data_IF_737324785146
#
_entry.id   IF_737324785146
#
_cell.length_a   1.000
_cell.length_b   1.000
_cell.length_c   1.000
_cell.angle_alpha   90.00
_cell.angle_beta   90.00
_cell.angle_gamma   90.00
#
_symmetry.space_group_name_H-M   'P 1'
#
loop_
_entity.id
_entity.type
_entity.pdbx_description
1 polymer ?
#
# COMPACT_ATOMS: atom_id res chain seq x y z
N UNK A 1 0.88 -5.32 -20.29
CA UNK A 1 0.82 -5.98 -19.02
C UNK A 1 0.04 -6.28 -17.92
N UNK A 2 -0.91 -6.47 -17.69
CA UNK A 2 -1.91 -6.45 -16.24
C UNK A 2 -0.78 -6.51 -15.01
N UNK A 3 -1.05 -5.92 -13.65
CA UNK A 3 0.10 -6.16 -12.62
C UNK A 3 -1.05 -7.21 -12.19
N UNK A 4 0.25 -7.54 -11.50
CA UNK A 4 0.41 -9.25 -10.99
C UNK A 4 1.34 -9.23 -9.97
N UNK A 5 1.07 -10.13 -8.96
CA UNK A 5 1.50 -10.47 -7.78
C UNK A 5 1.97 -12.07 -7.90
N UNK A 6 2.91 -12.58 -7.65
CA UNK A 6 3.93 -13.49 -7.60
C UNK A 6 4.18 -13.84 -6.52
N UNK A 7 4.29 -15.09 -5.53
CA UNK A 7 4.78 -16.19 -5.05
C UNK A 7 5.58 -17.00 -5.15
N UNK A 8 6.65 -17.40 -4.52
CA UNK A 8 7.83 -18.36 -5.07
C UNK A 8 8.39 -19.04 -3.55
N UNK A 9 8.83 -19.47 -3.60
CA UNK A 9 9.84 -20.27 -2.78
C UNK A 9 11.03 -21.28 -3.24
N UNK A 10 12.02 -20.65 -2.71
CA UNK A 10 13.52 -21.66 -2.83
C UNK A 10 13.16 -23.16 -2.73
N UNK A 11 13.36 -24.13 -3.34
CA UNK A 11 13.00 -25.88 -3.59
C UNK A 11 13.79 -26.64 -2.18
N UNK A 12 14.76 -25.64 -1.09
CA UNK A 12 15.48 -25.62 0.26
C UNK A 12 14.10 -25.49 0.94
N UNK A 13 12.96 -24.60 0.86
CA UNK A 13 11.99 -24.61 1.33
C UNK A 13 12.81 -22.99 2.46
N UNK A 14 14.13 -22.59 2.87
CA UNK A 14 14.96 -21.81 3.84
C UNK A 14 14.01 -20.25 3.25
N UNK A 15 13.91 -19.84 2.04
CA UNK A 15 13.54 -18.71 1.28
C UNK A 15 11.97 -18.89 0.67
N UNK A 16 11.28 -17.52 1.57
CA UNK A 16 9.82 -17.01 0.66
C UNK A 16 10.20 -16.04 0.30
N UNK A 17 9.78 -16.12 -1.23
CA UNK A 17 9.58 -14.71 -2.02
C UNK A 17 7.97 -14.25 -2.27
N UNK A 18 7.80 -12.96 -2.31
CA UNK A 18 6.81 -12.31 -3.47
C UNK A 18 7.10 -11.20 -4.13
N UNK A 19 6.48 -11.33 -4.82
CA UNK A 19 7.01 -10.24 -6.34
C UNK A 19 5.85 -9.19 -6.64
N UNK A 20 5.87 -8.44 -6.88
CA UNK A 20 4.85 -7.43 -7.70
C UNK A 20 5.22 -6.68 -8.82
N UNK A 21 4.46 -6.65 -9.78
CA UNK A 21 4.72 -5.91 -10.63
C UNK A 21 3.15 -4.49 -10.75
N UNK A 22 3.56 -3.50 -10.64
CA UNK A 22 2.19 -2.72 -9.87
C UNK A 22 2.09 -1.27 -10.71
N UNK A 23 2.28 -0.98 -12.18
CA UNK A 23 2.18 -0.05 -13.32
C UNK A 23 0.79 0.44 -12.68
N UNK A 24 -0.04 -0.14 -13.96
CA UNK A 24 -1.42 0.36 -13.54
C UNK A 24 -2.31 0.91 -12.51
N UNK A 25 -1.98 -0.19 -11.63
CA UNK A 25 -2.50 0.25 -9.84
C UNK A 25 -2.07 1.47 -9.20
N UNK A 26 -0.62 1.93 -9.39
CA UNK A 26 -0.06 3.27 -9.26
C UNK A 26 -0.16 4.06 -10.20
N UNK A 27 -0.30 4.16 -11.25
CA UNK A 27 -1.06 4.69 -12.55
C UNK A 27 -2.16 5.54 -11.93
N UNK A 28 -2.95 4.29 -11.94
CA UNK A 28 -4.20 4.61 -11.50
C UNK A 28 -4.82 5.20 -10.02
N UNK A 29 -4.05 5.19 -9.10
CA UNK A 29 -3.74 6.11 -8.01
C UNK A 29 -3.06 7.60 -7.82
N UNK A 30 -2.20 7.59 -8.85
CA UNK A 30 -1.69 8.83 -9.64
C UNK A 30 -2.77 9.66 -10.30
N UNK A 31 -3.68 9.44 -10.69
CA UNK A 31 -4.97 9.79 -11.37
C UNK A 31 -5.93 9.99 -10.93
N UNK A 32 -6.12 9.37 -10.01
CA UNK A 32 -7.52 9.88 -9.02
C UNK A 32 -7.17 11.04 -7.43
N UNK A 33 -5.65 10.63 -7.43
CA UNK A 33 -5.59 11.91 -6.07
C UNK A 33 -4.73 12.83 -7.09
N UNK A 34 -4.11 13.02 -8.67
CA UNK A 34 -3.01 13.78 -8.98
C UNK A 34 -1.72 14.05 -8.41
N UNK A 35 -1.32 12.88 -7.82
CA UNK A 35 -0.10 12.93 -7.31
C UNK A 35 1.21 13.92 -7.93
N UNK A 36 1.88 14.86 -7.22
CA UNK A 36 3.31 14.77 -8.15
C UNK A 36 3.80 13.86 -8.23
N UNK A 37 5.23 13.52 -9.16
CA UNK A 37 5.96 12.54 -9.11
C UNK A 37 6.69 12.11 -8.14
N UNK A 38 6.78 13.04 -6.52
CA UNK A 38 7.64 12.31 -5.68
C UNK A 38 6.28 11.55 -4.95
N UNK A 39 5.33 12.15 -4.78
CA UNK A 39 3.94 11.59 -4.18
C UNK A 39 3.43 10.26 -4.59
N UNK A 40 3.35 10.20 -6.03
CA UNK A 40 3.22 9.26 -7.04
C UNK A 40 4.57 8.14 -6.32
N UNK A 41 5.79 8.09 -6.47
CA UNK A 41 6.91 7.09 -6.20
C UNK A 41 6.29 7.00 -4.40
N UNK A 42 6.12 7.73 -3.81
CA UNK A 42 5.68 7.45 -1.70
C UNK A 42 4.57 6.15 -2.15
N UNK A 43 3.39 6.51 -2.69
CA UNK A 43 2.42 5.98 -2.89
C UNK A 43 2.29 5.08 -3.63
N UNK A 44 3.36 5.09 -4.83
CA UNK A 44 3.15 3.63 -5.31
C UNK A 44 3.95 2.85 -4.44
N UNK A 45 4.92 2.88 -3.54
CA UNK A 45 5.77 2.14 -2.65
C UNK A 45 4.97 1.80 -1.86
N UNK A 46 4.63 2.49 -1.18
CA UNK A 46 3.18 2.15 -0.11
C UNK A 46 1.96 0.86 -0.86
N UNK A 47 1.58 1.21 -1.72
CA UNK A 47 0.48 0.20 -2.65
C UNK A 47 1.55 -1.22 -2.70
N UNK A 48 2.45 -1.62 -3.37
CA UNK A 48 3.36 -2.35 -3.44
C UNK A 48 3.83 -3.22 -2.46
N UNK A 49 4.16 -2.17 -1.46
CA UNK A 49 4.58 -3.24 -0.04
C UNK A 49 3.40 -3.55 0.61
N UNK A 50 2.20 -3.14 0.28
CA UNK A 50 0.56 -3.43 1.08
C UNK A 50 0.58 -4.58 0.63
N UNK A 51 0.11 -4.70 -1.23
CA UNK A 51 -0.31 -5.80 -1.44
C UNK A 51 0.31 -7.26 -1.39
N UNK A 52 1.70 -7.14 -1.29
CA UNK A 52 2.48 -8.22 -1.03
C UNK A 52 1.95 -8.27 0.72
N UNK A 53 1.78 -7.71 1.58
CA UNK A 53 1.36 -8.34 3.02
C UNK A 53 -0.62 -8.87 2.72
N UNK A 54 -0.74 -8.42 2.07
CA UNK A 54 -2.66 -8.37 1.93
C UNK A 54 -2.72 -9.87 1.54
N UNK A 55 -1.50 -10.25 0.30
CA UNK A 55 -1.82 -11.23 -0.22
C UNK A 55 -1.28 -12.76 0.35
N UNK A 56 -0.57 -12.39 2.12
CA UNK A 56 -0.10 -13.35 2.58
C UNK A 56 -1.08 -13.90 3.51
N UNK A 57 -2.47 -12.86 3.41
CA UNK A 57 -3.33 -13.25 4.41
C UNK A 57 -4.25 -14.47 3.97
N UNK A 58 -5.05 -15.23 5.00
CA UNK A 58 -5.80 -16.24 4.45
C UNK A 58 -7.37 -16.78 4.80
N UNK A 59 -8.09 -15.48 5.08
CA UNK A 59 -9.31 -14.82 5.09
C UNK A 59 -9.98 -14.18 3.59
N UNK A 60 -11.06 -14.65 2.91
CA UNK A 60 -11.49 -13.57 1.73
C UNK A 60 -11.90 -12.33 2.66
N UNK A 61 -12.25 -12.11 3.52
CA UNK A 61 -12.28 -10.54 4.72
C UNK A 61 -11.51 -10.58 4.59
N UNK A 62 -10.26 -10.74 4.96
CA UNK A 62 -9.12 -10.18 5.89
C UNK A 62 -8.47 -8.96 5.14
N UNK A 63 -7.94 -7.91 5.61
CA UNK A 63 -6.97 -7.05 4.88
C UNK A 63 -6.16 -6.46 5.88
N UNK A 64 -5.33 -5.62 4.95
CA UNK A 64 -4.04 -4.89 5.66
C UNK A 64 -4.47 -3.56 5.37
N UNK A 65 -4.13 -2.56 6.51
CA UNK A 65 -3.64 -1.41 6.71
C UNK A 65 -2.51 -0.70 6.74
N UNK A 66 -1.99 -0.34 6.23
CA UNK A 66 -0.25 0.18 6.07
C UNK A 66 -0.70 2.06 5.92
N UNK A 67 -0.07 2.45 7.60
CA UNK A 67 -0.06 3.95 7.87
C UNK A 67 1.25 4.14 7.81
N UNK A 68 2.19 5.50 7.36
CA UNK A 68 3.56 6.02 7.50
C UNK A 68 2.83 7.23 7.33
N UNK A 69 3.36 7.96 8.65
CA UNK A 69 3.11 8.99 9.87
C UNK A 69 5.02 9.81 9.78
N UNK A 70 5.15 10.16 8.90
CA UNK A 70 6.58 10.44 8.85
C UNK A 70 6.69 12.04 9.37
N UNK A 71 7.70 12.67 9.26
CA UNK A 71 7.48 14.06 9.75
C UNK A 71 7.90 15.18 8.31
N UNK A 72 7.85 14.33 7.63
CA UNK A 72 8.02 14.79 6.12
C UNK A 72 6.78 15.91 5.18
N UNK A 73 6.75 16.33 4.32
CA UNK A 73 5.86 17.31 3.89
C UNK A 73 4.50 16.64 3.20
N UNK A 74 4.84 14.98 2.83
CA UNK A 74 3.69 14.42 2.68
C UNK A 74 2.55 14.29 3.66
N UNK A 75 3.53 14.12 4.71
CA UNK A 75 2.24 13.88 5.84
C UNK A 75 1.98 12.37 6.34
N UNK A 76 0.56 12.10 5.82
CA UNK A 76 0.28 10.53 6.29
C UNK A 76 0.02 10.20 5.01
N UNK A 77 0.77 8.80 4.64
CA UNK A 77 0.58 7.88 3.81
C UNK A 77 -0.86 6.71 4.50
N UNK A 78 -1.41 6.25 3.42
CA UNK A 78 -2.65 5.34 3.77
C UNK A 78 -2.70 4.58 2.73
N UNK A 79 -2.05 3.48 2.80
CA UNK A 79 -2.50 2.37 1.77
C UNK A 79 -3.04 0.89 2.66
N UNK A 80 -4.40 0.25 2.04
CA UNK A 80 -5.03 -0.95 2.14
C UNK A 80 -4.88 -1.84 1.08
N UNK A 81 -5.05 -2.91 1.65
CA UNK A 81 -4.64 -4.30 0.72
C UNK A 81 -6.05 -5.35 1.18
N UNK A 82 -6.95 -5.96 0.41
CA UNK A 82 -7.28 -7.00 0.74
C UNK A 82 -6.13 -8.85 0.58
N UNK A 83 -7.03 -10.06 1.12
CA UNK A 83 -6.43 -11.16 0.76
C UNK A 83 -5.98 -11.33 -0.42
N UNK A 84 -6.79 -10.69 -1.73
CA UNK A 84 -6.74 -10.90 -3.05
C UNK A 84 -5.02 -10.17 -3.13
N UNK A 85 -4.66 -9.45 -2.51
CA UNK A 85 -3.76 -8.43 -3.04
C UNK A 85 -3.88 -7.11 -3.71
N UNK A 86 -5.17 -6.65 -4.14
CA UNK A 86 -5.67 -5.52 -4.78
C UNK A 86 -6.11 -4.27 -3.47
N UNK A 87 -5.47 -3.21 -4.18
CA UNK A 87 -5.24 -1.91 -2.95
C UNK A 87 -5.56 -0.75 -3.43
N UNK A 88 -6.04 -0.27 -2.04
CA UNK A 88 -6.40 1.52 -2.33
C UNK A 88 -5.68 1.62 -1.34
N UNK A 89 -5.27 3.26 -2.02
CA UNK A 89 -4.24 4.04 -0.82
C UNK A 89 -4.80 5.91 -1.02
N UNK A 90 -4.13 6.46 -0.26
CA UNK A 90 -3.92 7.64 -0.69
C UNK A 90 -2.22 8.76 0.35
N UNK A 91 -2.03 9.73 -0.61
CA UNK A 91 -1.45 10.51 0.54
C UNK A 91 -2.32 12.08 1.13
N UNK A 92 -1.49 12.22 2.28
CA UNK A 92 -2.70 13.37 2.28
C UNK A 92 -2.13 14.94 1.81
N UNK A 93 -0.87 14.56 1.26
CA UNK A 93 -0.28 15.83 0.65
C UNK A 93 0.19 15.62 -0.60
N UNK A 94 -0.36 15.47 -1.35
CA UNK A 94 -0.61 15.38 -3.14
C UNK A 94 0.41 16.03 -4.13
N UNK A 95 0.47 16.59 -3.78
CA UNK A 95 1.12 18.11 -4.33
C UNK A 95 2.29 18.44 -4.23
N UNK A 96 2.68 17.97 -2.92
CA UNK A 96 4.35 18.20 -2.72
C UNK A 96 5.52 18.24 -4.01
N UNK A 97 6.03 18.69 -3.66
CA UNK A 97 7.24 18.31 -4.77
C UNK A 97 8.75 19.10 -4.17
N UNK A 98 9.58 18.20 -4.19
CA UNK A 98 11.16 18.33 -4.05
C UNK A 98 11.76 18.06 -5.67
N UNK A 99 13.30 19.07 -4.95
CA UNK A 99 13.77 18.78 -6.06
C UNK A 99 14.38 17.54 -6.27
N UNK A 100 14.95 17.07 -7.24
CA UNK A 100 16.03 15.69 -7.57
C UNK A 100 17.39 15.64 -6.36
N UNK A 101 17.06 14.23 -5.83
CA UNK A 101 18.43 13.93 -5.32
C UNK A 101 19.78 14.06 -6.39
N UNK A 102 21.22 14.12 -5.70
CA UNK A 102 22.59 14.03 -6.59
C UNK A 102 22.34 13.25 -7.59
N UNK A 103 21.59 12.18 -7.53
CA UNK A 103 21.60 11.03 -8.17
C UNK A 103 20.79 10.71 -9.74
N UNK A 104 20.21 12.14 -9.43
CA UNK A 104 19.04 12.27 -10.02
C UNK A 104 17.64 11.49 -10.01
N UNK A 105 17.30 10.97 -8.79
CA UNK A 105 16.26 10.13 -8.43
C UNK A 105 15.44 11.51 -7.80
N UNK A 106 13.78 11.14 -7.28
CA UNK A 106 13.36 11.51 -6.26
C UNK A 106 13.18 11.23 -4.96
N UNK A 107 13.33 12.10 -4.09
CA UNK A 107 13.77 12.11 -2.98
C UNK A 107 12.38 11.56 -1.98
N UNK A 108 12.02 10.79 -2.54
CA UNK A 108 11.17 10.13 -1.43
C UNK A 108 11.46 10.19 0.08
N UNK A 109 12.52 9.82 0.50
CA UNK A 109 12.88 9.43 2.11
C UNK A 109 12.74 11.15 2.71
N UNK A 110 13.32 12.29 2.23
CA UNK A 110 13.07 13.51 2.52
C UNK A 110 11.13 13.76 2.43
N UNK A 111 10.87 13.31 1.26
CA UNK A 111 9.12 13.37 1.29
C UNK A 111 8.32 13.00 2.25
N UNK A 112 8.82 11.74 2.51
CA UNK A 112 8.20 11.40 3.69
C UNK A 112 8.32 11.20 5.10
N UNK A 113 9.80 11.55 5.01
CA UNK A 113 9.97 12.21 6.60
C UNK A 113 11.04 11.57 7.10
N UNK A 114 12.14 11.45 8.17
CA UNK A 114 12.92 10.78 9.11
C UNK A 114 12.42 10.32 9.98
N UNK A 115 11.37 11.20 10.71
CA UNK A 115 11.08 10.82 11.99
C UNK A 115 9.49 10.21 11.74
N UNK A 116 9.12 9.69 12.57
CA UNK A 116 7.35 9.30 12.88
C UNK A 116 7.51 7.35 12.72
N UNK A 117 6.44 7.23 12.61
CA UNK A 117 5.83 5.86 12.42
C UNK A 117 5.65 5.14 11.26
N UNK A 118 5.52 3.86 11.32
CA UNK A 118 5.29 3.25 10.23
C UNK A 118 4.24 1.82 10.75
N UNK A 119 2.99 2.19 10.95
CA UNK A 119 1.81 1.11 11.66
C UNK A 119 1.53 0.05 10.33
N UNK A 120 1.13 -1.04 10.96
CA UNK A 120 0.68 -1.86 10.21
C UNK A 120 -0.72 -2.44 11.14
N UNK A 121 -2.02 -2.92 10.41
CA UNK A 121 -3.33 -3.03 10.99
C UNK A 121 -3.78 -4.25 10.42
N UNK A 122 -3.70 -5.25 10.83
CA UNK A 122 -4.38 -6.72 10.23
C UNK A 122 -5.70 -6.92 10.89
N UNK A 123 -6.46 -6.47 10.12
CA UNK A 123 -8.49 -7.24 10.00
C UNK A 123 -8.67 -8.60 9.75
N UNK A 124 -7.76 -9.30 10.98
CA UNK A 124 -8.48 -10.81 10.37
C UNK A 124 -9.95 -11.39 11.00
N UNK A 125 -10.47 -10.55 10.53
CA UNK A 125 -12.12 -10.79 10.87
C UNK A 125 -12.25 -10.87 13.09
N UNK A 126 -11.78 -10.74 13.88
CA UNK A 126 -11.54 -10.97 14.94
C UNK A 126 -12.01 -9.94 15.99
N UNK A 127 -12.55 -10.26 17.13
CA UNK A 127 -13.06 -8.83 17.92
C UNK A 127 -12.21 -7.45 17.88
N UNK A 128 -10.92 -7.94 18.02
CA UNK A 128 -10.39 -6.63 17.58
C UNK A 128 -9.04 -6.46 16.56
N UNK A 129 -8.23 -5.75 16.01
CA UNK A 129 -7.23 -5.79 14.53
C UNK A 129 -6.26 -6.20 15.41
N UNK A 130 -5.13 -6.68 14.77
CA UNK A 130 -3.78 -6.89 15.18
C UNK A 130 -3.46 -5.36 14.62
N UNK A 131 -2.25 -4.91 15.52
CA UNK A 131 -1.30 -3.79 15.32
C UNK A 131 -0.19 -3.42 15.40
N UNK A 132 0.49 -3.56 14.93
CA UNK A 132 1.91 -3.29 15.22
C UNK A 132 2.76 -1.81 14.55
N UNK A 133 3.20 -1.92 15.41
CA UNK A 133 3.96 0.34 14.82
C UNK A 133 5.63 -0.32 15.07
N UNK A 134 6.04 0.76 14.08
CA UNK A 134 7.69 0.66 14.35
C UNK A 134 8.20 1.85 14.09
N UNK A 135 9.21 2.39 14.60
CA UNK A 135 9.87 3.58 14.08
C UNK A 135 10.46 3.56 12.99
N UNK A 136 10.08 4.79 11.98
CA UNK A 136 10.89 5.26 10.70
C UNK A 136 12.59 5.01 10.71
N UNK A 137 12.89 4.28 9.70
CA UNK A 137 14.63 4.57 9.81
C UNK A 137 15.09 5.17 8.75
N UNK A 138 14.27 5.44 7.73
CA UNK A 138 14.47 6.36 6.18
C UNK A 138 13.67 7.11 5.75
N UNK A 139 12.09 6.76 5.92
CA UNK A 139 11.18 6.77 4.63
C UNK A 139 10.82 6.34 3.34
N UNK A 140 12.30 5.43 3.20
CA UNK A 140 12.08 5.36 1.80
C UNK A 140 11.43 4.05 1.85
N UNK A 141 10.64 4.02 2.59
CA UNK A 141 9.75 3.06 2.74
C UNK A 141 10.05 1.46 2.35
N UNK A 142 10.51 1.03 2.09
CA UNK A 142 11.27 -0.48 1.90
C UNK A 142 12.26 -1.31 2.78
N UNK A 143 12.83 -0.11 3.22
CA UNK A 143 13.50 -0.25 4.26
C UNK A 143 12.73 -0.52 5.62
N UNK A 144 11.67 0.47 5.77
CA UNK A 144 10.95 0.83 7.08
C UNK A 144 9.92 -0.33 7.17
N UNK A 145 9.61 -1.10 5.59
CA UNK A 145 8.64 -2.36 5.86
C UNK A 145 9.57 -3.39 5.95
N UNK A 146 11.27 -3.42 5.87
CA UNK A 146 11.58 -4.58 6.29
C UNK A 146 11.81 -5.21 7.28
N UNK A 147 12.23 -3.64 8.49
CA UNK A 147 12.18 -2.98 9.85
C UNK A 147 11.10 -3.17 10.79
N UNK A 148 9.84 -3.04 9.93
CA UNK A 148 8.83 -4.02 10.27
C UNK A 148 8.82 -5.21 10.51
N UNK A 149 8.71 -5.93 9.78
CA UNK A 149 8.62 -7.45 9.87
C UNK A 149 10.00 -7.96 10.70
N UNK A 150 11.27 -7.59 10.58
CA UNK A 150 11.95 -8.03 11.76
C UNK A 150 12.21 -7.72 13.02
N UNK A 151 11.66 -6.02 13.71
CA UNK A 151 10.89 -5.76 14.64
C UNK A 151 9.90 -6.24 15.21
N UNK A 152 8.58 -6.01 14.52
CA UNK A 152 6.94 -6.81 14.84
C UNK A 152 7.19 -7.77 14.71
N UNK A 153 7.42 -8.31 13.44
CA UNK A 153 7.01 -9.74 13.18
C UNK A 153 8.00 -10.42 13.24
N UNK A 154 9.04 -10.16 14.10
CA UNK A 154 10.22 -11.52 14.22
C UNK A 154 10.67 -11.97 13.10
N UNK A 155 10.52 -11.50 11.89
CA UNK A 155 10.87 -12.30 10.37
C UNK A 155 11.96 -11.86 9.87
N UNK A 156 13.26 -12.41 9.83
CA UNK A 156 14.12 -11.50 8.70
C UNK A 156 14.01 -11.48 7.36
N UNK A 157 14.06 -10.16 7.18
CA UNK A 157 13.03 -9.85 5.63
C UNK A 157 14.12 -8.84 5.39
N UNK A 158 14.20 -9.22 3.95
CA UNK A 158 14.68 -8.13 3.22
C UNK A 158 13.43 -7.41 1.64
N UNK A 159 13.13 -5.97 1.94
CA UNK A 159 12.57 -5.55 0.69
C UNK A 159 12.91 -4.30 -0.41
N UNK A 160 12.30 -4.62 -1.56
CA UNK A 160 12.95 -3.38 -2.28
C UNK A 160 11.93 -3.22 -3.18
N UNK A 161 11.82 -1.46 -2.99
CA UNK A 161 10.55 -1.53 -3.80
C UNK A 161 10.82 0.23 -4.86
N UNK A 162 10.00 -0.31 -6.08
CA UNK A 162 10.42 0.99 -7.09
C UNK A 162 9.49 1.36 -8.09
N UNK A 163 9.53 2.69 -7.82
CA UNK A 163 8.83 3.53 -8.82
C UNK A 163 9.18 4.41 -9.66
N UNK A 164 9.11 4.05 -10.98
CA UNK A 164 9.53 4.80 -12.17
C UNK A 164 8.69 5.80 -12.84
N UNK A 165 8.64 7.65 -12.71
CA UNK A 165 7.99 8.41 -13.24
C UNK A 165 8.42 9.20 -14.16
N UNK A 166 8.05 9.13 -15.60
CA UNK A 166 8.08 9.56 -16.26
C UNK A 166 8.23 11.33 -16.48
N UNK A 167 8.86 11.92 -17.56
CA UNK A 167 8.82 13.30 -17.48
C UNK A 167 7.30 14.37 -17.30
N UNK A 168 6.41 13.31 -18.35
CA UNK A 168 5.32 13.67 -18.47
C UNK A 168 4.49 13.11 -17.10
N UNK A 169 5.09 12.85 -15.81
CA UNK A 169 4.23 12.44 -15.17
C UNK A 169 3.90 11.13 -15.01
N UNK A 170 3.76 10.31 -15.87
CA UNK A 170 3.44 8.99 -16.35
C UNK A 170 4.34 8.17 -15.82
N UNK A 171 3.92 7.27 -15.30
CA UNK A 171 4.13 5.93 -14.37
C UNK A 171 5.13 4.87 -15.37
N UNK A 172 5.97 4.40 -15.88
CA UNK A 172 6.93 3.75 -16.64
C UNK A 172 6.98 2.24 -15.97
N UNK A 173 7.24 2.49 -14.78
CA UNK A 173 7.44 1.01 -14.33
C UNK A 173 6.88 1.59 -12.67
N UNK A 174 6.43 0.20 -11.76
CA UNK A 174 6.05 -0.09 -10.66
C UNK A 174 6.33 -1.32 -9.92
N UNK A 175 6.66 -1.93 -8.76
CA UNK A 175 6.48 -2.83 -8.07
C UNK A 175 7.65 -3.01 -7.34
N UNK A 176 7.75 -4.62 -6.85
CA UNK A 176 9.08 -4.69 -5.62
C UNK A 176 8.86 -5.97 -5.34
N UNK A 177 9.86 -6.69 -4.07
CA UNK A 177 9.90 -7.32 -3.72
C UNK A 177 9.94 -7.65 -2.32
N UNK A 178 9.28 -8.68 -1.47
CA UNK A 178 9.59 -8.92 -0.27
C UNK A 178 10.05 -10.39 -0.14
N UNK A 179 11.34 -10.76 0.44
CA UNK A 179 11.98 -11.43 0.46
C UNK A 179 12.16 -11.77 2.15
N UNK A 180 11.73 -13.42 2.66
CA UNK A 180 11.84 -14.04 4.09
C UNK A 180 12.19 -14.99 4.13
N UNK A 181 12.76 -15.03 5.33
CA UNK A 181 14.27 -15.87 5.54
C UNK A 181 13.03 -16.87 6.65
N UNK A 182 12.89 -18.48 6.10
CA UNK A 182 12.14 -18.93 6.68
C UNK A 182 12.96 -19.71 8.33
N UNK A 183 12.57 -20.65 9.17
CA UNK A 183 12.90 -20.73 10.61
C UNK A 183 14.31 -22.18 9.58
N UNK A 184 15.55 -21.88 10.31
CA UNK A 184 16.48 -22.89 9.55
C UNK A 184 17.04 -22.42 8.39
N UNK A 185 17.03 -21.04 8.33
CA UNK A 185 18.27 -20.33 7.25
C UNK A 185 19.17 -19.90 7.73
N UNK A 186 20.44 -20.53 7.20
CA UNK A 186 21.65 -20.24 8.32
C UNK A 186 22.37 -19.47 7.30
N UNK A 187 23.88 -19.26 7.98
CA UNK A 187 24.49 -17.56 6.72
C UNK A 187 24.50 -17.66 6.26
N UNK A 188 24.75 -18.52 5.48
CA UNK A 188 24.86 -19.33 3.88
C UNK A 188 23.89 -18.98 2.94
N UNK A 189 22.56 -18.95 3.37
CA UNK A 189 21.33 -19.02 2.89
C UNK A 189 21.26 -17.42 2.65
N UNK A 190 21.44 -16.59 4.06
CA UNK A 190 21.52 -14.46 4.19
C UNK A 190 22.63 -14.51 3.49
N UNK A 191 23.72 -14.81 3.36
CA UNK A 191 24.81 -14.33 2.24
C UNK A 191 24.36 -14.26 1.54
N UNK A 192 23.86 -15.44 0.21
CA UNK A 192 23.26 -15.60 -0.65
C UNK A 192 22.16 -14.37 -1.48
N UNK A 193 21.44 -14.59 -0.43
CA UNK A 193 20.29 -13.60 -0.41
C UNK A 193 20.73 -11.99 -0.77
N UNK A 194 21.82 -11.69 0.03
CA UNK A 194 22.28 -10.55 0.33
C UNK A 194 23.05 -10.09 -0.97
N UNK A 195 23.96 -11.14 -0.86
CA UNK A 195 25.14 -11.35 -2.88
C UNK A 195 23.95 -10.63 -3.95
N UNK A 196 22.65 -11.41 -4.00
CA UNK A 196 21.54 -11.67 -4.78
C UNK A 196 21.14 -10.03 -5.09
N UNK A 197 20.82 -9.77 -4.30
CA UNK A 197 20.12 -8.27 -4.24
C UNK A 197 21.12 -7.26 -4.27
N UNK A 198 22.23 -6.90 -3.87
CA UNK A 198 23.74 -6.52 -4.35
C UNK A 198 23.75 -6.56 -5.48
N UNK A 199 23.59 -7.41 -6.13
CA UNK A 199 23.94 -7.71 -7.77
C UNK A 199 22.85 -7.98 -8.58
N UNK A 200 22.26 -7.62 -8.43
CA UNK A 200 20.88 -6.79 -9.12
C UNK A 200 20.94 -5.39 -9.50
N UNK A 201 20.32 -5.42 -10.75
CA UNK A 201 19.63 -4.09 -11.11
C UNK A 201 18.60 -3.32 -10.48
N UNK A 202 18.58 -2.18 -10.16
CA UNK A 202 17.49 -1.76 -9.25
C UNK A 202 16.28 -2.74 -10.12
N UNK A 203 15.45 -2.08 -8.91
CA UNK A 203 13.68 -2.61 -9.33
C UNK A 203 13.21 -2.31 -10.69
N UNK A 204 12.88 -0.86 -10.16
CA UNK A 204 12.46 0.01 -11.81
C UNK A 204 12.97 -0.23 -13.03
N UNK A 205 14.31 -1.04 -13.11
CA UNK A 205 15.23 -0.96 -14.59
C UNK A 205 14.81 -2.38 -15.03
N UNK A 206 15.05 -3.29 -14.10
CA UNK A 206 14.31 -4.34 -14.35
C UNK A 206 12.85 -4.49 -14.50
N UNK A 207 12.09 -4.45 -13.72
CA UNK A 207 10.32 -4.12 -14.45
C UNK A 207 10.49 -3.28 -15.23
N UNK A 208 10.49 -2.29 -15.54
CA UNK A 208 10.73 -1.41 -16.81
C UNK A 208 11.27 -2.46 -18.38
N UNK A 209 11.97 -3.11 -18.50
CA UNK A 209 12.66 -3.68 -19.17
C UNK A 209 12.26 -5.14 -19.78
N UNK A 210 11.92 -5.72 -18.29
CA UNK A 210 10.82 -6.85 -17.97
C UNK A 210 9.91 -6.62 -17.19
N UNK A 211 8.88 -6.39 -17.44
CA UNK A 211 7.37 -6.59 -16.38
C UNK A 211 7.04 -7.76 -16.04
N UNK A 212 7.61 -8.77 -15.88
CA UNK A 212 7.52 -9.86 -15.03
C UNK A 212 7.71 -10.01 -14.06
N UNK A 213 7.10 -10.36 -12.38
CA UNK A 213 7.61 -9.64 -11.28
C UNK A 213 8.50 -11.17 -10.90
N UNK A 214 8.02 -12.12 -11.70
CA UNK A 214 8.59 -13.89 -11.17
C UNK A 214 10.40 -13.69 -11.74
N UNK A 215 10.56 -12.95 -13.08
CA UNK A 215 11.75 -12.65 -13.59
C UNK A 215 12.57 -11.93 -12.37
N UNK A 216 11.82 -10.76 -12.12
CA UNK A 216 12.36 -9.90 -10.91
C UNK A 216 13.00 -10.47 -10.03
N UNK A 217 12.17 -12.05 -9.27
CA UNK A 217 12.94 -12.84 -8.33
C UNK A 217 13.79 -13.39 -8.73
N UNK A 218 13.79 -13.90 -10.11
CA UNK A 218 14.72 -15.09 -10.14
C UNK A 218 15.90 -14.15 -10.47
N UNK A 219 15.76 -12.71 -10.63
CA UNK A 219 16.91 -11.99 -10.93
C UNK A 219 17.70 -11.70 -9.54
N UNK A 220 17.01 -11.16 -8.58
CA UNK A 220 17.13 -11.22 -7.01
C UNK A 220 17.56 -12.40 -6.14
N UNK A 221 17.43 -13.60 -7.01
CA UNK A 221 17.58 -14.66 -5.94
C UNK A 221 17.82 -15.95 -6.68
N UNK A 222 19.49 -14.93 -7.71
CA UNK A 222 19.60 -15.73 -9.14
C UNK A 222 20.68 -17.42 -8.07
N UNK A 223 21.29 -17.37 -6.88
CA UNK A 223 21.24 -18.35 -6.67
C UNK A 223 20.66 -19.92 -5.52
N UNK A 224 19.15 -19.48 -6.12
CA UNK A 224 18.33 -20.17 -5.47
C UNK A 224 17.54 -21.03 -6.60
N UNK A 225 17.27 -22.15 -6.07
CA UNK A 225 16.50 -22.93 -7.42
C UNK A 225 14.68 -22.49 -6.81
N UNK A 226 14.20 -21.45 -7.44
CA UNK A 226 12.63 -20.83 -6.82
C UNK A 226 11.56 -21.82 -7.91
N UNK A 227 10.81 -21.93 -7.15
CA UNK A 227 9.61 -23.05 -7.72
C UNK A 227 8.33 -21.55 -7.36
N UNK A 228 7.84 -21.36 -8.75
CA UNK A 228 6.61 -20.34 -8.73
C UNK A 228 5.07 -20.89 -7.88
N UNK A 229 4.58 -20.66 -7.12
CA UNK A 229 3.83 -21.28 -6.29
C UNK A 229 2.67 -20.76 -6.79
N UNK A 230 2.20 -19.77 -6.91
CA UNK A 230 1.22 -18.44 -7.32
C UNK A 230 1.62 -17.50 -8.27
N UNK A 231 0.64 -17.17 -9.11
CA UNK A 231 0.77 -15.60 -9.64
C UNK A 231 -1.02 -15.37 -9.77
N UNK A 232 -1.04 -14.16 -9.54
CA UNK A 232 -2.26 -13.89 -8.74
C UNK A 232 -2.74 -12.27 -9.65
N UNK A 233 -3.67 -11.77 -10.56
CA UNK A 233 -4.06 -10.47 -10.87
C UNK A 233 -4.03 -9.47 -9.76
N UNK A 234 -3.97 -8.28 -9.89
CA UNK A 234 -4.10 -7.26 -8.56
C UNK A 234 -4.20 -6.20 -9.61
N UNK A 235 -5.34 -5.16 -8.90
CA UNK A 235 -5.42 -4.05 -9.03
C UNK A 235 -5.73 -3.17 -8.19
N UNK A 236 -5.80 -1.81 -8.12
CA UNK A 236 -6.75 -0.21 -7.53
C UNK A 236 -7.99 -0.83 -7.66
N UNK A 237 -8.44 -1.05 -6.59
CA UNK A 237 -9.64 -1.32 -6.25
C UNK A 237 -10.54 -0.61 -5.09
N UNK A 238 -11.34 -0.04 -5.03
CA UNK A 238 -12.39 0.70 -4.13
C UNK A 238 -13.30 -0.12 -3.77
N UNK A 239 -13.63 -0.15 -2.19
CA UNK A 239 -14.91 -1.22 -1.81
C UNK A 239 -16.06 0.12 -1.12
N UNK A 240 -15.65 1.26 -1.72
CA UNK A 240 -16.83 2.40 -1.23
C UNK A 240 -18.12 1.99 -1.37
N UNK A 241 -18.80 2.02 -1.10
CA UNK A 241 -20.48 1.87 -1.87
C UNK A 241 -21.69 3.05 -0.77
N UNK A 242 -22.59 3.68 -1.70
CA UNK A 242 -23.80 4.38 -1.09
C UNK A 242 -23.99 4.10 0.15
N UNK A 243 -23.87 2.59 0.61
CA UNK A 243 -24.48 2.25 1.68
C UNK A 243 -23.61 2.32 3.14
N UNK A 244 -22.23 2.19 2.76
CA UNK A 244 -21.23 2.32 3.57
C UNK A 244 -21.04 3.61 3.83
N UNK A 245 -21.11 4.87 3.10
CA UNK A 245 -21.33 6.06 3.20
C UNK A 245 -22.75 6.24 3.70
N UNK A 246 -24.01 6.09 3.80
CA UNK A 246 -24.99 5.92 4.59
C UNK A 246 -24.96 5.50 6.04
N UNK A 247 -24.31 4.95 6.43
CA UNK A 247 -23.69 4.27 7.61
C UNK A 247 -22.94 5.27 8.32
N UNK A 248 -21.75 5.85 7.64
CA UNK A 248 -20.47 6.74 8.03
C UNK A 248 -22.19 8.15 8.31
N UNK A 249 -22.75 8.56 7.56
CA UNK A 249 -23.62 9.46 8.41
C UNK A 249 -24.25 9.08 9.21
N UNK A 250 -25.07 7.96 9.31
CA UNK A 250 -26.00 7.17 10.59
C UNK A 250 -24.62 7.78 11.71
N UNK A 251 -23.92 6.86 11.60
CA UNK A 251 -22.98 7.26 13.19
C UNK A 251 -22.42 8.48 13.32
N UNK A 252 -22.52 9.91 12.83
CA UNK A 252 -22.57 10.91 13.81
C UNK A 252 -23.83 11.49 13.98
N UNK A 253 -24.99 10.27 14.29
CA UNK A 253 -25.79 11.09 14.91
C UNK A 253 -26.80 12.15 14.66
N UNK A 254 -28.13 12.09 15.01
CA UNK A 254 -29.01 13.02 14.63
C UNK A 254 -29.24 14.49 15.03
N UNK A 255 -28.42 14.95 15.61
CA UNK A 255 -28.03 16.60 15.73
C UNK A 255 -27.10 16.57 14.71
N UNK A 256 -25.74 16.40 14.72
CA UNK A 256 -25.12 16.26 13.52
C UNK A 256 -25.95 16.31 11.88
N UNK A 257 -26.55 15.26 11.88
CA UNK A 257 -27.50 15.36 10.43
C UNK A 257 -28.06 16.28 10.41
N UNK A 258 -28.98 17.14 11.38
CA UNK A 258 -29.55 18.15 11.27
C UNK A 258 -29.22 19.75 11.01
N UNK A 259 -28.10 19.94 11.98
CA UNK A 259 -26.97 20.68 11.12
C UNK A 259 -26.72 20.99 9.78
N UNK A 260 -25.94 19.61 9.09
CA UNK A 260 -25.80 19.29 7.84
C UNK A 260 -27.24 19.80 6.81
N UNK A 261 -28.14 19.29 7.26
CA UNK A 261 -29.72 19.61 6.40
C UNK A 261 -30.08 20.83 6.73
N UNK A 262 -29.70 21.63 7.54
CA UNK A 262 -29.91 23.35 7.78
C UNK A 262 -29.00 24.02 7.41
N UNK A 263 -28.05 23.91 7.29
CA UNK A 263 -26.66 24.32 6.66
C UNK A 263 -26.80 24.66 5.40
N UNK A 264 -26.64 23.18 4.56
CA UNK A 264 -26.22 23.07 3.07
C UNK A 264 -27.54 22.16 2.82
N UNK A 265 -28.50 21.59 3.14
CA UNK A 265 -29.56 21.07 2.65
C UNK A 265 -29.48 19.97 1.95
N UNK A 266 -28.24 19.17 1.96
CA UNK A 266 -27.99 18.14 1.63
C UNK A 266 -26.58 17.53 2.16
N UNK A 267 -25.92 16.75 1.76
CA UNK A 267 -24.88 16.10 2.16
C UNK A 267 -24.28 15.77 0.76
N UNK A 268 -22.55 15.56 0.97
CA UNK A 268 -22.03 15.55 -0.40
C UNK A 268 -20.88 14.74 0.24
N UNK A 269 -20.48 13.21 0.49
CA UNK A 269 -19.25 12.58 0.81
C UNK A 269 -18.10 12.44 -0.56
N UNK A 270 -16.96 12.65 -0.54
CA UNK A 270 -15.79 12.35 -1.37
C UNK A 270 -15.31 11.38 -0.57
N UNK A 271 -15.23 9.98 -1.45
CA UNK A 271 -14.33 8.60 -0.94
C UNK A 271 -12.94 8.91 -1.27
N UNK A 272 -11.89 9.30 -0.19
CA UNK A 272 -10.92 9.32 -0.03
C UNK A 272 -9.78 8.61 -0.97
N UNK A 273 -10.10 7.09 -1.05
CA UNK A 273 -9.52 6.05 -1.74
C UNK A 273 -9.85 6.65 -3.18
N UNK A 274 -10.89 6.97 -3.55
CA UNK A 274 -11.28 6.85 -5.39
C UNK A 274 -12.22 8.05 -5.90
N UNK A 275 -12.18 9.05 -4.99
CA UNK A 275 -13.29 10.54 -5.36
C UNK A 275 -13.85 10.28 -5.96
N UNK A 276 -14.88 9.40 -5.37
CA UNK A 276 -16.53 9.02 -5.89
C UNK A 276 -17.17 10.05 -4.97
N UNK A 277 -18.20 10.78 -5.66
CA UNK A 277 -19.27 11.51 -4.54
C UNK A 277 -19.99 10.64 -4.40
N UNK A 278 -20.73 10.51 -2.92
CA UNK A 278 -21.98 9.90 -2.77
C UNK A 278 -22.46 11.04 -2.07
N UNK A 279 -23.92 11.49 -3.01
CA UNK A 279 -24.54 12.87 -2.95
C UNK A 279 -26.29 12.28 -2.13
N UNK A 280 -26.73 12.79 -0.68
CA UNK A 280 -27.39 12.61 -0.10
C UNK A 280 -28.72 13.69 0.19
N UNK A 281 -29.95 13.79 -0.43
CA UNK A 281 -30.38 14.85 -0.58
C UNK A 281 -30.97 14.89 0.85
N UNK A 282 -32.12 16.38 1.25
CA UNK A 282 -32.63 16.86 2.40
C UNK A 282 -33.49 15.65 2.43
N UNK A 283 -33.86 14.91 1.63
CA UNK A 283 -35.42 14.34 1.85
C UNK A 283 -34.69 12.98 2.23
N UNK A 284 -33.46 12.43 1.98
CA UNK A 284 -33.08 11.06 2.70
C UNK A 284 -32.13 11.75 4.25
N UNK A 285 -31.41 12.73 4.04
CA UNK A 285 -31.05 13.17 5.31
C UNK A 285 -32.31 13.10 6.26
N UNK A 286 -33.28 13.77 6.22
CA UNK A 286 -34.76 13.70 7.20
C UNK A 286 -34.94 11.97 7.17
N UNK A 287 -35.23 11.42 6.33
CA UNK A 287 -35.73 10.04 6.73
C UNK A 287 -34.22 9.37 7.54
N UNK A 288 -33.13 9.56 7.66
CA UNK A 288 -31.87 8.86 8.56
C UNK A 288 -32.54 9.86 9.89
N UNK A 289 -32.30 11.32 9.66
CA UNK A 289 -32.58 11.66 10.95
C UNK A 289 -33.71 10.74 11.98
N UNK A 290 -34.95 10.95 11.45
CA UNK A 290 -36.16 10.36 11.70
C UNK A 290 -35.81 8.99 12.55
N UNK A 291 -34.64 8.20 11.41
CA UNK A 291 -34.41 6.69 12.26
C UNK A 291 -33.82 6.30 13.38
N UNK A 292 -32.88 7.96 13.28
CA UNK A 292 -31.97 7.82 14.63
C UNK A 292 -33.21 8.35 15.75
N UNK A 293 -34.11 9.07 15.72
CA UNK A 293 -34.66 9.37 16.90
C UNK A 293 -35.50 8.45 17.16
N UNK A 294 -36.02 7.39 16.53
CA UNK A 294 -36.51 6.37 16.79
C UNK A 294 -36.27 5.53 17.69
N UNK A 295 -34.74 5.46 17.42
CA UNK A 295 -33.53 4.39 17.76
C UNK A 295 -33.15 5.09 19.31
N UNK A 296 -33.40 6.27 19.91
CA UNK A 296 -33.27 6.73 20.65
C UNK A 296 -31.66 7.93 20.46
N UNK A 297 -31.10 7.66 19.42
CA UNK A 297 -29.95 8.13 18.88
C UNK A 297 -29.60 9.66 18.21
#
# INVERSE_FOLDING_TARGET
MNDTLVRAMSKDGMVKATAVYTRALTERARQIHHTSPVATAALGRALAGVSMMGNALKGSGESVTLQIKGDGPLGTILAVSDAEGNVRGYVQDASVELPLRADGKLDVGSAVGHGGTLTVIKDLGLKEPYVGTVNLLGGEIAEDLAAYFVESEQIPSACGLGVLVDRDRSVLAAGGYLIQLLPGAGEDTIAKVEGGIYAAPSVTNQLRDDPDPANLLRTVLSDFDLEILETTPIEYRCYCSRERTERALLSLGSKELEDILREQGRADLTCQFCDRIHSFSGEELRRMIDELKKIGK
#
